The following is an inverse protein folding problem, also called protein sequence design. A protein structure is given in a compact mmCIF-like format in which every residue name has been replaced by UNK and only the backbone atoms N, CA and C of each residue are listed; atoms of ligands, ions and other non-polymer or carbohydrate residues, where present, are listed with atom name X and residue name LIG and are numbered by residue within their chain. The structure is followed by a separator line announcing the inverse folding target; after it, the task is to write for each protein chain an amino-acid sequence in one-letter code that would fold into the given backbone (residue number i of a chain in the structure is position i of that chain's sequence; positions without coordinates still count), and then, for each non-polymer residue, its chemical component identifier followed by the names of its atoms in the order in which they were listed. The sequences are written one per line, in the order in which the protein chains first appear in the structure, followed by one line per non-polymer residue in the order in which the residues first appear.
data_IF_401270465370
#
_entry.id   IF_401270465370
#
_cell.length_a   1.000
_cell.length_b   1.000
_cell.length_c   1.000
_cell.angle_alpha   90.00
_cell.angle_beta   90.00
_cell.angle_gamma   90.00
#
_symmetry.space_group_name_H-M   'P 1'
#
loop_
_entity.id
_entity.type
_entity.pdbx_description
1 polymer ?
#
# COMPACT_ATOMS: atom_id res chain seq x y z
N UNK A 1 -1.42 13.54 41.87
CA UNK A 1 -2.06 12.35 41.36
C UNK A 1 -1.07 12.08 40.05
N UNK A 2 -0.36 11.45 39.84
CA UNK A 2 0.22 10.84 38.81
C UNK A 2 -0.53 9.96 38.10
N UNK A 3 -1.42 10.00 37.23
CA UNK A 3 -2.05 8.62 36.41
C UNK A 3 -0.70 8.02 35.74
N UNK A 4 -1.07 6.54 36.21
CA UNK A 4 0.11 5.58 35.85
C UNK A 4 0.14 6.06 34.40
N UNK A 5 1.61 6.09 33.79
CA UNK A 5 1.60 6.11 32.76
C UNK A 5 1.57 4.15 31.98
N UNK A 6 0.34 3.93 31.63
CA UNK A 6 0.38 2.62 30.65
C UNK A 6 1.10 2.56 30.46
N UNK A 7 2.36 1.59 30.00
CA UNK A 7 2.94 1.28 28.89
C UNK A 7 2.36 0.97 27.69
N UNK A 8 1.75 1.69 26.82
CA UNK A 8 1.60 1.21 25.46
C UNK A 8 2.80 0.43 24.76
N UNK A 9 2.21 -0.78 24.86
CA UNK A 9 3.24 -1.95 23.99
C UNK A 9 2.01 -2.53 22.88
N UNK A 10 2.92 -2.63 21.58
CA UNK A 10 2.82 -3.09 20.54
C UNK A 10 3.30 -4.24 19.66
N UNK A 11 2.42 -5.45 19.56
CA UNK A 11 3.90 -6.42 18.96
C UNK A 11 4.79 -5.51 17.42
N UNK A 12 5.58 -6.60 17.75
CA UNK A 12 6.77 -6.83 16.27
C UNK A 12 5.47 -7.20 15.11
N UNK A 13 5.78 -6.56 13.79
CA UNK A 13 5.40 -7.53 12.64
C UNK A 13 6.44 -8.00 11.97
N UNK A 14 6.49 -9.05 11.13
CA UNK A 14 7.34 -9.77 10.38
C UNK A 14 6.97 -9.55 9.18
N UNK A 15 7.67 -9.30 8.04
CA UNK A 15 7.64 -8.89 7.10
C UNK A 15 7.87 -9.54 5.75
N UNK A 16 7.22 -10.06 5.04
CA UNK A 16 7.85 -10.58 3.95
C UNK A 16 7.20 -10.39 2.06
N UNK A 17 8.64 -10.33 1.60
CA UNK A 17 7.76 -10.06 0.13
C UNK A 17 6.69 -11.04 -0.93
N UNK A 18 6.04 -10.80 -1.18
CA UNK A 18 4.81 -11.54 -1.95
C UNK A 18 5.65 -11.94 -3.48
N UNK A 19 5.56 -12.96 -3.88
CA UNK A 19 5.73 -13.01 -5.48
C UNK A 19 4.50 -12.65 -6.35
N UNK A 20 4.60 -11.70 -7.08
CA UNK A 20 3.32 -11.74 -7.85
C UNK A 20 2.88 -13.25 -9.05
N UNK A 21 2.16 -13.84 -8.70
CA UNK A 21 1.47 -14.93 -9.15
C UNK A 21 0.57 -14.53 -10.10
N UNK A 22 -0.06 -15.86 -10.93
CA UNK A 22 -0.24 -15.76 -12.18
C UNK A 22 -1.78 -15.20 -12.21
N UNK A 23 -2.23 -15.37 -10.88
CA UNK A 23 -3.52 -14.92 -10.79
C UNK A 23 -3.61 -12.96 -10.53
N UNK A 24 -2.63 -12.59 -10.00
CA UNK A 24 -2.05 -10.98 -10.43
C UNK A 24 -2.35 -10.43 -11.43
N UNK A 25 -1.75 -11.26 -12.53
CA UNK A 25 -1.66 -10.94 -14.03
C UNK A 25 -2.97 -10.70 -14.43
N UNK A 26 -3.27 -12.12 -14.51
CA UNK A 26 -5.00 -12.38 -15.47
C UNK A 26 -6.11 -11.10 -14.91
N UNK A 27 -5.96 -10.76 -13.58
CA UNK A 27 -6.53 -9.40 -12.64
C UNK A 27 -6.45 -8.30 -13.72
N UNK A 28 -4.85 -8.03 -13.92
CA UNK A 28 -4.39 -6.95 -14.42
C UNK A 28 -4.51 -6.98 -16.48
N UNK A 29 -5.35 -8.16 -16.93
CA UNK A 29 -5.17 -8.30 -18.00
C UNK A 29 -4.06 -8.64 -18.85
N UNK A 30 -3.13 -9.19 -17.94
CA UNK A 30 -1.88 -9.68 -18.60
C UNK A 30 -2.16 -11.30 -18.80
N UNK A 31 -1.79 -12.06 -20.18
CA UNK A 31 -1.21 -13.41 -20.06
C UNK A 31 -0.24 -13.83 -19.66
N UNK A 32 -0.11 -14.52 -18.16
CA UNK A 32 0.79 -14.92 -17.50
C UNK A 32 1.79 -16.27 -18.51
N UNK A 33 1.44 -17.03 -19.97
CA UNK A 33 2.26 -17.54 -20.73
C UNK A 33 2.86 -16.53 -21.84
N UNK A 34 2.85 -15.17 -21.71
CA UNK A 34 3.22 -14.18 -22.88
C UNK A 34 4.69 -14.52 -22.66
N UNK A 35 5.25 -14.29 -23.72
CA UNK A 35 6.86 -14.39 -24.14
C UNK A 35 7.07 -12.88 -24.64
N UNK A 36 6.51 -12.09 -24.43
CA UNK A 36 6.18 -10.68 -24.43
C UNK A 36 6.40 -9.60 -23.41
N UNK A 37 8.02 -9.92 -22.85
CA UNK A 37 8.89 -9.29 -21.73
C UNK A 37 10.28 -9.40 -22.12
N UNK A 38 10.58 -8.16 -21.27
CA UNK A 38 12.32 -8.19 -20.87
C UNK A 38 12.68 -7.80 -19.86
N UNK A 39 14.38 -7.72 -19.66
CA UNK A 39 14.51 -7.81 -18.02
C UNK A 39 15.32 -6.02 -18.39
N UNK A 40 15.44 -4.90 -17.16
CA UNK A 40 15.90 -4.39 -17.59
C UNK A 40 17.14 -4.09 -16.70
N UNK A 41 18.34 -3.44 -16.70
CA UNK A 41 19.60 -3.86 -16.17
C UNK A 41 19.72 -3.46 -14.45
N UNK A 42 18.30 -3.34 -13.69
CA UNK A 42 18.44 -3.29 -12.13
C UNK A 42 17.52 -4.80 -12.01
N UNK A 43 16.78 -5.05 -13.09
CA UNK A 43 16.35 -6.90 -12.91
C UNK A 43 14.91 -6.76 -12.57
N UNK A 44 14.48 -5.02 -13.12
CA UNK A 44 12.88 -5.26 -13.30
C UNK A 44 12.50 -5.67 -14.89
N UNK A 45 11.40 -6.57 -14.47
CA UNK A 45 11.10 -7.45 -15.43
C UNK A 45 9.76 -6.43 -16.17
N UNK A 46 9.87 -6.24 -17.44
CA UNK A 46 8.91 -5.26 -17.69
C UNK A 46 7.81 -6.11 -19.02
N UNK A 47 6.57 -6.14 -18.54
CA UNK A 47 5.78 -7.32 -19.86
C UNK A 47 4.72 -6.43 -20.53
N UNK A 48 4.87 -6.61 -21.89
CA UNK A 48 3.51 -5.40 -22.75
C UNK A 48 2.87 -6.76 -23.08
N UNK A 49 1.18 -6.04 -23.12
CA UNK A 49 0.32 -6.56 -23.66
C UNK A 49 -0.62 -5.18 -24.22
N UNK A 50 -1.15 -5.15 -25.59
CA UNK A 50 -1.61 -4.39 -25.88
C UNK A 50 -0.83 -2.89 -25.63
N UNK A 51 -1.98 -2.21 -25.02
CA UNK A 51 -1.48 -0.75 -24.89
C UNK A 51 -1.00 -0.72 -23.38
N UNK A 52 -0.63 -1.85 -22.72
CA UNK A 52 -0.73 -1.91 -21.36
C UNK A 52 1.03 -2.51 -20.70
N UNK A 53 1.75 -1.86 -20.14
CA UNK A 53 2.90 -2.06 -19.39
C UNK A 53 2.49 -2.64 -18.14
N UNK A 54 3.11 -3.71 -17.70
CA UNK A 54 3.38 -4.36 -16.45
C UNK A 54 4.47 -4.37 -16.12
N UNK A 55 5.41 -3.43 -15.04
CA UNK A 55 6.54 -3.53 -14.27
C UNK A 55 7.08 -4.19 -13.00
N UNK A 56 7.39 -5.53 -12.89
CA UNK A 56 7.66 -6.08 -11.90
C UNK A 56 9.26 -5.89 -11.28
N UNK A 57 9.54 -4.62 -10.33
CA UNK A 57 10.73 -4.54 -9.54
C UNK A 57 10.87 -5.32 -8.71
N UNK A 58 12.54 -5.29 -8.47
CA UNK A 58 12.79 -5.94 -7.15
C UNK A 58 12.05 -5.36 -6.16
N UNK A 59 12.05 -6.27 -4.54
CA UNK A 59 11.31 -5.73 -3.13
C UNK A 59 9.96 -5.97 -4.21
N UNK A 60 9.43 -6.87 -4.99
CA UNK A 60 7.79 -7.01 -4.89
C UNK A 60 6.67 -5.72 -5.20
N UNK A 61 7.29 -4.71 -6.01
CA UNK A 61 6.79 -3.65 -6.40
C UNK A 61 6.47 -3.86 -7.68
N UNK A 62 4.57 -3.98 -8.07
CA UNK A 62 4.59 -3.90 -8.93
C UNK A 62 4.33 -2.11 -10.10
N UNK A 63 3.94 -1.71 -10.65
CA UNK A 63 3.81 -0.51 -11.67
C UNK A 63 2.63 -1.06 -12.84
N UNK A 64 1.64 -0.67 -12.98
CA UNK A 64 0.86 -1.43 -14.17
C UNK A 64 0.78 0.12 -14.67
N UNK A 65 0.78 0.41 -15.95
CA UNK A 65 0.25 1.78 -16.61
C UNK A 65 -0.52 1.19 -17.78
N UNK A 66 -1.81 1.61 -18.43
CA UNK A 66 -2.39 1.04 -19.33
C UNK A 66 -3.44 1.58 -19.54
N UNK A 67 -4.57 1.01 -20.65
CA UNK A 67 -5.97 1.20 -20.88
C UNK A 67 -6.94 0.06 -21.41
N UNK A 68 -7.93 0.44 -20.66
CA UNK A 68 -9.08 -0.87 -20.84
C UNK A 68 -9.10 -1.52 -19.59
N UNK A 69 -8.58 -1.54 -18.64
CA UNK A 69 -8.93 -2.12 -17.44
C UNK A 69 -9.78 -1.44 -16.60
N UNK A 70 -11.49 -1.45 -16.81
CA UNK A 70 -12.38 -0.92 -16.03
C UNK A 70 -12.79 -1.94 -14.81
N UNK A 71 -12.97 -1.03 -13.91
CA UNK A 71 -13.47 -1.60 -12.25
C UNK A 71 -15.29 -1.04 -12.23
N UNK A 72 -15.93 -0.53 -13.12
CA UNK A 72 -17.16 -0.50 -13.39
C UNK A 72 -17.61 -0.36 -14.86
N UNK A 73 -18.81 -1.02 -15.25
CA UNK A 73 -19.49 -0.99 -16.73
C UNK A 73 -19.76 0.76 -17.07
N UNK A 74 -20.35 1.29 -15.89
CA UNK A 74 -20.40 2.49 -15.89
C UNK A 74 -19.69 3.29 -16.39
N UNK A 75 -19.71 4.20 -17.71
CA UNK A 75 -18.41 4.81 -17.91
C UNK A 75 -17.79 6.08 -16.94
N UNK A 76 -18.17 6.16 -15.61
CA UNK A 76 -18.09 7.34 -14.64
C UNK A 76 -18.13 7.08 -13.26
N UNK A 77 -17.61 7.06 -12.44
CA UNK A 77 -18.05 6.91 -11.04
C UNK A 77 -18.84 8.24 -10.55
N UNK A 78 -19.93 8.24 -9.73
CA UNK A 78 -20.83 9.61 -9.29
C UNK A 78 -19.75 10.16 -8.13
N UNK A 79 -19.19 10.08 -7.59
CA UNK A 79 -18.57 10.63 -6.31
C UNK A 79 -17.32 9.56 -6.17
N UNK A 80 -16.53 10.50 -5.06
CA UNK A 80 -15.19 9.84 -4.46
C UNK A 80 -15.51 8.74 -3.54
N UNK A 81 -16.46 8.21 -3.14
CA UNK A 81 -17.12 7.11 -2.38
C UNK A 81 -17.16 5.85 -2.86
N UNK A 82 -17.94 6.42 -4.53
CA UNK A 82 -18.00 5.07 -5.47
C UNK A 82 -16.29 4.30 -5.84
N UNK A 83 -15.93 5.52 -6.09
CA UNK A 83 -14.44 5.42 -6.93
C UNK A 83 -13.53 4.46 -5.68
N UNK A 84 -13.55 5.16 -4.18
CA UNK A 84 -12.48 4.08 -3.38
C UNK A 84 -13.51 2.74 -3.02
N UNK A 85 -14.19 2.78 -3.16
CA UNK A 85 -14.92 1.22 -2.96
C UNK A 85 -14.29 0.34 -3.83
N UNK A 86 -14.70 0.44 -5.27
CA UNK A 86 -14.38 0.07 -6.00
C UNK A 86 -12.57 -0.24 -6.76
N UNK A 87 -11.63 0.95 -6.07
CA UNK A 87 -10.68 0.70 -5.92
C UNK A 87 -10.13 -0.29 -4.98
N UNK A 88 -10.92 -0.22 -3.59
CA UNK A 88 -10.33 -1.13 -2.19
C UNK A 88 -10.86 -2.40 -3.17
N UNK A 89 -12.07 -3.11 -3.50
CA UNK A 89 -12.53 -4.06 -4.12
C UNK A 89 -11.36 -4.67 -4.66
N UNK A 90 -10.81 -4.46 -5.63
CA UNK A 90 -9.91 -4.32 -6.71
C UNK A 90 -8.33 -4.61 -6.28
N UNK A 91 -7.99 -3.60 -5.12
CA UNK A 91 -6.26 -3.54 -4.53
C UNK A 91 -6.79 -5.19 -3.83
N UNK A 92 -7.80 -5.01 -3.09
CA UNK A 92 -8.30 -6.20 -2.48
C UNK A 92 -8.03 -7.78 -3.05
N UNK A 93 -8.64 -7.78 -4.60
CA UNK A 93 -8.16 -9.06 -4.99
C UNK A 93 -7.14 -9.33 -5.41
N UNK A 94 -6.30 -8.20 -6.03
CA UNK A 94 -4.83 -8.16 -6.03
C UNK A 94 -3.83 -8.49 -5.39
N UNK A 95 -4.27 -8.35 -3.60
CA UNK A 95 -3.51 -8.64 -2.48
C UNK A 95 -3.82 -10.15 -1.82
N UNK A 96 -4.92 -10.92 -2.66
CA UNK A 96 -5.60 -11.80 -1.95
C UNK A 96 -4.77 -13.16 -1.82
N UNK A 97 -3.81 -13.20 -2.45
CA UNK A 97 -2.76 -14.81 -2.35
C UNK A 97 -1.61 -13.65 -1.45
N UNK A 98 -1.35 -12.25 -0.81
CA UNK A 98 -0.41 -11.45 -0.58
C UNK A 98 -0.77 -11.40 1.48
N UNK A 99 -2.49 -11.02 1.49
CA UNK A 99 -2.34 -11.19 2.36
C UNK A 99 -2.68 -12.05 3.88
N UNK A 100 -2.34 -11.38 4.40
CA UNK A 100 -2.24 -12.33 6.13
C UNK A 100 -2.77 -11.28 7.11
N UNK A 101 -3.88 -11.13 7.60
CA UNK A 101 -4.10 -10.00 8.28
C UNK A 101 -3.93 -8.63 8.29
N UNK A 102 -3.68 -8.44 7.40
CA UNK A 102 -3.65 -6.53 6.62
C UNK A 102 -4.82 -6.12 5.88
N UNK A 103 -5.11 -5.04 6.13
CA UNK A 103 -6.50 -4.06 5.41
C UNK A 103 -5.36 -3.30 4.45
N UNK A 104 -6.32 -2.52 3.66
CA UNK A 104 -5.74 -1.35 2.85
C UNK A 104 -6.63 0.06 4.16
N UNK A 105 -5.84 0.74 4.20
CA UNK A 105 -6.47 2.24 4.98
C UNK A 105 -5.94 3.00 3.66
N UNK A 106 -7.37 3.72 3.72
CA UNK A 106 -6.92 5.13 2.67
C UNK A 106 -6.48 6.39 3.27
N UNK A 107 -5.37 6.78 2.72
CA UNK A 107 -4.50 7.77 3.19
C UNK A 107 -5.06 9.11 2.32
N UNK A 108 -5.38 8.99 0.81
CA UNK A 108 -5.91 10.36 0.31
C UNK A 108 -6.42 10.08 -1.06
N UNK A 109 -7.81 10.58 -1.33
CA UNK A 109 -8.13 10.56 -2.56
C UNK A 109 -8.51 11.83 -3.39
N UNK A 110 -8.15 12.07 -3.97
CA UNK A 110 -8.08 13.35 -4.71
C UNK A 110 -8.83 13.31 -6.48
N UNK A 111 -9.86 14.41 -6.75
CA UNK A 111 -10.25 14.40 -8.12
C UNK A 111 -9.16 14.77 -9.22
N UNK A 112 -9.34 14.08 -10.08
CA UNK A 112 -8.43 14.69 -11.97
C UNK A 112 -9.27 15.41 -12.33
N UNK A 113 -8.67 15.48 -13.45
CA UNK A 113 -9.60 16.62 -14.60
C UNK A 113 -10.57 15.44 -15.23
N UNK A 114 -10.15 13.73 -15.52
CA UNK A 114 -11.09 13.12 -15.92
C UNK A 114 -11.13 11.74 -14.69
N UNK A 115 -10.96 11.87 -14.04
CA UNK A 115 -10.99 10.84 -12.67
C UNK A 115 -10.70 10.89 -11.31
N UNK A 116 -9.88 9.98 -10.87
CA UNK A 116 -9.37 9.75 -9.75
C UNK A 116 -8.44 9.65 -9.30
N UNK A 117 -7.41 10.14 -8.14
CA UNK A 117 -6.04 9.30 -7.62
C UNK A 117 -6.49 8.97 -6.19
N UNK A 118 -6.02 7.71 -5.75
CA UNK A 118 -6.54 7.10 -4.25
C UNK A 118 -4.82 6.62 -3.74
N UNK A 119 -4.88 6.67 -2.65
CA UNK A 119 -3.51 6.55 -2.25
C UNK A 119 -3.61 5.53 -0.45
N UNK A 120 -2.85 4.53 -0.49
CA UNK A 120 -3.60 3.83 0.16
C UNK A 120 -2.10 3.39 1.19
N UNK A 121 -2.18 2.94 2.58
CA UNK A 121 -1.53 2.45 2.86
C UNK A 121 -1.69 1.01 3.35
N UNK A 122 -1.09 0.44 4.11
CA UNK A 122 -1.57 -1.31 5.11
C UNK A 122 -1.78 -0.46 6.25
N UNK A 123 -2.82 -1.44 7.11
CA UNK A 123 -3.02 -1.46 8.51
C UNK A 123 -2.56 -3.18 9.33
N UNK A 124 -2.49 -3.09 10.41
CA UNK A 124 -2.02 -4.45 10.83
C UNK A 124 -3.18 -4.08 12.39
N UNK A 125 -3.55 -4.91 12.95
CA UNK A 125 -5.28 -4.41 14.41
C UNK A 125 -5.24 -3.10 14.55
N UNK A 126 -5.55 -2.49 13.55
CA UNK A 126 -5.83 -1.10 13.35
C UNK A 126 -4.36 -0.19 13.33
N UNK A 127 -3.47 -0.68 12.88
CA UNK A 127 -2.56 0.30 12.94
C UNK A 127 -2.07 0.74 11.81
N UNK A 128 -1.63 2.08 11.48
CA UNK A 128 -1.34 2.23 9.86
C UNK A 128 0.39 1.44 9.78
N UNK A 129 0.38 0.91 8.50
CA UNK A 129 1.94 0.62 7.98
C UNK A 129 2.29 1.58 6.84
N UNK A 130 3.10 2.46 6.86
CA UNK A 130 3.91 3.27 6.11
C UNK A 130 5.20 2.56 5.42
N UNK A 131 5.46 3.54 3.96
CA UNK A 131 6.40 3.25 3.56
C UNK A 131 7.46 4.09 4.35
N UNK A 132 8.79 3.36 4.69
CA UNK A 132 9.94 4.33 5.02
C UNK A 132 10.55 5.31 3.82
N UNK A 133 10.37 5.38 2.70
CA UNK A 133 10.25 6.22 1.75
C UNK A 133 8.97 7.34 1.64
N UNK A 134 8.31 7.68 2.39
CA UNK A 134 6.92 7.71 2.61
C UNK A 134 5.97 7.92 1.78
N UNK A 135 6.57 7.41 0.56
CA UNK A 135 5.35 6.87 -0.49
C UNK A 135 3.95 6.15 0.01
N UNK A 136 3.04 6.13 -0.40
CA UNK A 136 2.13 5.09 -0.65
C UNK A 136 2.49 3.99 -0.77
N UNK A 137 1.70 2.87 0.09
CA UNK A 137 1.91 1.50 -0.19
C UNK A 137 0.97 0.82 -1.70
N UNK A 138 0.52 1.72 -1.86
CA UNK A 138 -0.17 1.49 -3.14
C UNK A 138 -1.14 2.85 -3.56
N UNK A 139 -0.63 3.30 -4.93
CA UNK A 139 -1.45 4.26 -5.45
C UNK A 139 -2.23 3.79 -6.37
N UNK A 140 -3.39 4.34 -6.94
CA UNK A 140 -4.18 4.00 -7.77
C UNK A 140 -4.71 4.93 -8.57
N UNK A 141 -4.56 5.26 -10.16
CA UNK A 141 -5.43 6.65 -10.49
C UNK A 141 -6.04 5.88 -11.66
N UNK A 142 -7.34 6.12 -11.67
CA UNK A 142 -8.33 5.68 -12.56
C UNK A 142 -8.61 7.26 -13.33
N UNK A 143 -8.61 7.06 -15.23
CA UNK A 143 -9.59 7.72 -15.83
C UNK A 143 -10.78 7.19 -15.94
N UNK A 144 -11.90 7.93 -15.75
CA UNK A 144 -13.51 7.68 -15.74
C UNK A 144 -13.41 6.45 -14.56
N UNK A 145 -13.76 4.70 -15.24
CA UNK A 145 -13.98 3.81 -14.19
C UNK A 145 -12.44 2.66 -14.84
N UNK A 146 -11.74 3.34 -15.61
CA UNK A 146 -10.61 2.64 -15.96
C UNK A 146 -9.34 2.90 -15.32
N UNK A 147 -8.58 1.31 -14.99
CA UNK A 147 -7.28 1.92 -14.38
C UNK A 147 -5.95 2.47 -15.55
N UNK A 148 -5.86 3.54 -15.07
CA UNK A 148 -4.92 4.49 -15.91
C UNK A 148 -3.26 3.77 -15.51
N UNK A 149 -3.22 4.29 -13.79
CA UNK A 149 -2.04 3.45 -13.44
C UNK A 149 -2.13 3.31 -11.71
N UNK A 150 -1.04 2.33 -11.44
CA UNK A 150 -1.36 1.50 -10.31
C UNK A 150 0.11 1.60 -9.86
N UNK A 151 0.66 1.17 -8.67
CA UNK A 151 1.97 1.26 -7.82
C UNK A 151 1.23 0.29 -6.68
N UNK A 152 1.79 -0.72 -6.68
CA UNK A 152 1.44 -1.60 -5.71
C UNK A 152 2.20 -2.26 -4.86
N UNK A 153 3.05 -1.91 -3.46
CA UNK A 153 3.89 -3.12 -3.07
C UNK A 153 3.33 -4.07 -2.46
N UNK A 154 3.97 -5.18 -3.08
CA UNK A 154 3.57 -6.80 -2.25
C UNK A 154 4.22 -7.26 -1.18
N UNK A 155 3.74 -7.13 0.16
CA UNK A 155 4.26 -7.43 1.34
C UNK A 155 3.38 -8.07 2.09
N UNK A 156 3.29 -9.04 2.86
CA UNK A 156 2.85 -9.55 4.01
C UNK A 156 3.35 -9.09 4.90
N UNK A 157 2.48 -9.03 5.87
CA UNK A 157 2.51 -8.70 7.95
C UNK A 157 2.04 -9.76 8.20
N UNK A 158 2.41 -10.21 9.70
CA UNK A 158 2.56 -11.00 10.44
C UNK A 158 2.63 -10.70 11.64
N UNK A 159 1.52 -10.59 12.88
CA UNK A 159 1.54 -10.18 14.17
C UNK A 159 2.28 -10.95 14.66
N UNK A 160 3.44 -10.60 15.31
CA UNK A 160 4.33 -11.89 16.33
C UNK A 160 3.98 -12.07 17.82
N UNK A 161 4.65 -12.54 18.24
CA UNK A 161 4.39 -12.59 20.14
C UNK A 161 5.14 -11.83 20.62
N UNK A 162 5.98 -11.42 19.86
CA UNK A 162 7.40 -10.04 20.90
C UNK A 162 6.70 -8.88 20.02
N UNK A 163 6.84 -7.94 21.57
CA UNK A 163 6.55 -6.61 22.01
C UNK A 163 7.51 -5.66 21.39
N UNK A 164 7.20 -4.49 20.97
CA UNK A 164 8.13 -3.04 20.36
C UNK A 164 8.15 -2.67 21.38
N UNK A 165 9.51 -2.20 21.66
CA UNK A 165 9.78 -0.93 22.79
C UNK A 165 9.64 0.31 22.06
N UNK A 166 8.84 1.20 22.82
CA UNK A 166 7.92 2.43 22.25
C UNK A 166 8.41 2.94 23.52
N UNK A 167 8.44 4.32 22.93
CA UNK A 167 9.10 5.79 23.81
C UNK A 167 7.25 5.85 24.32
N UNK A 168 7.62 6.60 25.78
CA UNK A 168 6.44 6.62 26.69
C UNK A 168 6.04 7.87 25.78
N UNK A 169 4.63 7.69 25.45
CA UNK A 169 3.69 8.87 24.85
C UNK A 169 4.18 10.45 25.29
N UNK A 170 4.46 10.64 26.67
CA UNK A 170 5.18 12.25 26.95
C UNK A 170 6.11 12.19 26.35
N UNK A 171 6.92 11.29 26.37
CA UNK A 171 8.61 11.74 25.06
C UNK A 171 8.53 11.89 23.68
N UNK A 172 7.70 11.21 23.54
CA UNK A 172 6.78 11.09 21.68
C UNK A 172 6.37 12.77 21.04
N UNK A 173 5.51 13.07 22.18
CA UNK A 173 4.78 14.26 22.36
C UNK A 173 5.97 15.33 22.21
N UNK A 174 6.92 15.30 23.18
CA UNK A 174 8.00 16.04 23.25
C UNK A 174 8.86 16.62 22.19
N UNK A 175 9.03 15.37 21.51
CA UNK A 175 9.37 15.55 20.62
C UNK A 175 8.91 16.27 19.26
N UNK A 176 7.90 15.74 18.88
CA UNK A 176 7.18 16.24 17.78
C UNK A 176 6.66 17.56 18.12
N UNK A 177 6.63 18.16 19.03
CA UNK A 177 6.40 19.72 19.63
C UNK A 177 7.56 20.15 19.08
N UNK A 178 8.91 19.98 18.66
CA UNK A 178 9.96 20.24 17.65
C UNK A 178 9.62 20.67 16.39
N UNK A 179 8.38 19.95 15.84
CA UNK A 179 8.16 20.24 14.51
C UNK A 179 6.77 20.72 14.29
N UNK A 180 6.42 21.66 14.02
CA UNK A 180 5.28 22.97 14.14
C UNK A 180 4.27 22.28 13.60
N UNK A 181 3.65 21.91 14.15
CA UNK A 181 2.14 21.53 13.42
C UNK A 181 2.00 19.79 12.83
N UNK A 182 3.00 19.39 13.43
CA UNK A 182 3.42 17.61 13.28
C UNK A 182 2.03 16.91 14.58
N UNK A 183 1.13 16.04 13.56
CA UNK A 183 0.16 15.41 15.05
C UNK A 183 1.28 14.04 14.67
N UNK A 184 0.87 13.38 15.81
CA UNK A 184 1.44 11.89 16.32
C UNK A 184 0.62 11.15 16.59
N UNK A 185 0.81 9.62 15.67
CA UNK A 185 -0.13 8.82 15.71
C UNK A 185 1.02 7.92 15.86
N UNK A 186 0.63 6.17 15.89
CA UNK A 186 1.18 4.85 16.70
C UNK A 186 1.29 4.35 15.21
N UNK A 187 2.04 3.55 14.54
CA UNK A 187 1.73 2.69 13.63
C UNK A 187 3.00 2.19 13.16
N UNK A 188 3.83 1.64 12.42
CA UNK A 188 4.59 0.64 11.94
C UNK A 188 5.81 1.70 10.42
N UNK A 189 6.85 1.16 10.58
CA UNK A 189 7.02 1.94 9.09
C UNK A 189 8.17 0.89 8.73
N UNK A 190 7.61 0.50 7.42
CA UNK A 190 8.41 -0.36 6.71
C UNK A 190 9.68 0.10 5.96
N UNK A 191 10.70 -0.21 6.01
CA UNK A 191 11.89 0.04 5.33
C UNK A 191 12.71 -0.83 4.58
N UNK A 192 11.96 -1.78 4.25
CA UNK A 192 12.16 -2.96 3.47
C UNK A 192 12.59 -3.70 4.03
N UNK A 193 13.17 -4.30 5.46
CA UNK A 193 13.45 -5.24 6.69
C UNK A 193 12.60 -6.22 6.41
N UNK A 194 12.76 -7.43 7.47
CA UNK A 194 11.83 -8.53 7.97
C UNK A 194 11.09 -8.52 9.11
N UNK A 195 11.26 -7.83 9.91
CA UNK A 195 10.99 -7.24 10.67
C UNK A 195 10.71 -5.60 11.47
N UNK A 196 9.28 -5.32 11.21
CA UNK A 196 9.37 -3.85 11.75
C UNK A 196 8.32 -3.82 13.52
N UNK A 197 9.10 -2.76 13.90
CA UNK A 197 8.64 -2.19 14.95
C UNK A 197 7.67 -1.05 15.01
N UNK A 198 6.67 -1.15 16.08
CA UNK A 198 5.86 -0.45 16.05
C UNK A 198 7.07 1.30 16.81
N UNK A 199 6.19 1.99 16.54
CA UNK A 199 6.77 3.80 16.27
C UNK A 199 5.96 4.40 16.27
N UNK A 200 6.62 5.93 16.72
CA UNK A 200 5.75 7.18 16.32
C UNK A 200 5.72 7.93 15.35
N UNK A 201 4.93 7.75 14.64
CA UNK A 201 4.82 8.83 13.78
C UNK A 201 4.54 9.73 13.53
N UNK A 202 4.96 11.21 12.88
CA UNK A 202 4.65 12.37 12.65
C UNK A 202 3.69 12.47 11.47
N UNK A 203 3.02 13.32 11.28
CA UNK A 203 2.28 13.55 10.02
C UNK A 203 2.24 15.21 9.98
#
# INVERSE_FOLDING_TARGET
SLLPSEDISLPQLSAASCAAESALWNLLGFNPRTNNYYLESDGTQVILEGESTLRLRPGSVIRYEGRGLSLSDQGSFSDAGDAVEAGVRFLSALLQSCSSGTGLLLRQVQATVDGWTMNFDYHAGGYPIRSGSGAAMASLTLRGTEVAELELTLRRYTVTEENSPLLPLTQALAIARRYAGAEVSLGYLDGGGDTLFASWLAE
#
